data_IF_268851652023
#
_entry.id   IF_268851652023
#
_cell.length_a   1.000
_cell.length_b   1.000
_cell.length_c   1.000
_cell.angle_alpha   90.00
_cell.angle_beta   90.00
_cell.angle_gamma   90.00
#
_symmetry.space_group_name_H-M   'P 1'
#
loop_
_entity.id
_entity.type
_entity.pdbx_description
1 polymer ?
#
# COMPACT_ATOMS: atom_id res chain seq x y z
N UNK A 1 34.85 -21.42 82.69
CA UNK A 1 35.90 -22.22 82.27
C UNK A 1 35.88 -23.14 81.44
N UNK A 2 35.33 -23.11 80.45
CA UNK A 2 34.79 -24.95 79.77
C UNK A 2 34.79 -24.72 78.14
N UNK A 3 35.19 -25.96 77.81
CA UNK A 3 35.99 -25.93 76.28
C UNK A 3 34.32 -26.29 75.60
N UNK A 4 34.01 -25.98 74.49
CA UNK A 4 33.63 -26.53 73.50
C UNK A 4 34.17 -26.27 71.78
N UNK A 5 34.68 -27.04 71.20
CA UNK A 5 35.29 -26.96 69.45
C UNK A 5 34.19 -27.00 68.52
N UNK A 6 34.43 -26.12 67.23
CA UNK A 6 34.09 -26.35 66.01
C UNK A 6 34.71 -25.47 64.90
N UNK A 7 35.28 -26.52 63.70
CA UNK A 7 35.84 -26.41 62.80
C UNK A 7 35.13 -25.47 61.79
N UNK A 8 36.17 -24.51 60.92
CA UNK A 8 35.41 -24.08 59.57
C UNK A 8 36.02 -25.15 58.70
N UNK A 9 35.29 -25.39 57.41
CA UNK A 9 36.12 -26.57 55.88
C UNK A 9 37.17 -25.72 55.15
N UNK A 10 37.73 -26.36 54.45
CA UNK A 10 38.56 -25.86 53.25
C UNK A 10 37.86 -25.69 51.68
N UNK A 11 38.32 -24.75 50.85
CA UNK A 11 37.78 -24.59 49.80
C UNK A 11 37.92 -26.17 48.71
N UNK A 12 36.78 -26.72 48.20
CA UNK A 12 36.93 -27.86 47.13
C UNK A 12 36.90 -27.49 45.45
N UNK A 13 37.72 -27.72 44.46
CA UNK A 13 37.60 -28.53 43.69
C UNK A 13 37.02 -28.08 42.48
N UNK A 14 37.43 -27.75 41.16
CA UNK A 14 37.02 -26.98 40.14
C UNK A 14 36.27 -28.56 39.15
N UNK A 15 35.68 -28.19 38.51
CA UNK A 15 34.54 -29.13 37.78
C UNK A 15 35.25 -29.46 36.65
N UNK A 16 35.47 -31.12 36.44
CA UNK A 16 36.07 -31.95 35.62
C UNK A 16 34.52 -32.71 34.37
N UNK A 17 34.97 -32.36 33.18
CA UNK A 17 33.73 -33.23 32.72
C UNK A 17 33.90 -34.87 32.53
N UNK A 18 32.51 -35.34 32.78
CA UNK A 18 32.29 -36.76 33.12
C UNK A 18 32.81 -37.43 31.59
N UNK A 19 33.36 -38.65 32.38
CA UNK A 19 34.34 -39.75 31.25
C UNK A 19 32.74 -40.93 31.00
N UNK A 20 32.62 -40.72 29.65
CA UNK A 20 31.61 -41.80 29.22
C UNK A 20 32.17 -42.89 28.94
N UNK A 21 31.63 -44.17 30.05
CA UNK A 21 32.12 -45.46 30.25
C UNK A 21 31.40 -46.50 29.46
N UNK A 22 32.13 -47.01 28.48
CA UNK A 22 31.80 -47.93 27.65
C UNK A 22 31.81 -49.60 27.61
N UNK A 23 30.79 -50.61 27.81
CA UNK A 23 30.99 -51.87 27.89
C UNK A 23 32.00 -52.48 27.19
N UNK A 24 32.70 -53.37 27.79
CA UNK A 24 33.86 -54.25 27.08
C UNK A 24 32.72 -55.70 27.34
N UNK A 25 32.01 -56.27 26.10
CA UNK A 25 31.69 -57.24 25.97
C UNK A 25 31.71 -57.79 24.68
N UNK A 26 32.24 -57.93 23.38
CA UNK A 26 32.19 -58.14 22.13
C UNK A 26 33.74 -58.97 21.47
N UNK A 27 34.07 -60.55 22.21
CA UNK A 27 35.10 -60.40 21.81
C UNK A 27 34.86 -61.32 19.96
N UNK A 28 35.22 -60.56 19.43
CA UNK A 28 35.36 -61.02 17.75
C UNK A 28 36.58 -61.81 17.37
N UNK A 29 35.52 -62.70 17.23
CA UNK A 29 36.80 -64.29 16.48
C UNK A 29 37.30 -63.45 14.90
N UNK A 30 38.51 -63.14 14.49
CA UNK A 30 38.77 -62.62 13.59
C UNK A 30 39.13 -63.58 12.32
N UNK A 31 38.62 -64.53 12.09
CA UNK A 31 38.26 -65.80 10.84
C UNK A 31 36.80 -65.73 10.61
N UNK A 32 35.78 -65.29 11.08
CA UNK A 32 34.38 -65.29 10.09
C UNK A 32 33.85 -64.58 8.98
N UNK A 33 33.87 -64.64 7.61
CA UNK A 33 33.58 -64.13 6.67
C UNK A 33 32.37 -64.04 7.15
N UNK A 34 32.23 -62.41 7.17
CA UNK A 34 30.85 -61.78 7.53
C UNK A 34 30.20 -61.95 6.41
N UNK A 35 29.45 -62.37 6.18
CA UNK A 35 28.42 -62.74 4.54
C UNK A 35 27.85 -60.91 4.61
N UNK A 36 28.34 -60.15 3.89
CA UNK A 36 27.42 -58.63 3.69
C UNK A 36 26.15 -58.99 2.49
N UNK A 37 25.29 -58.57 3.51
CA UNK A 37 23.66 -58.91 2.91
C UNK A 37 23.57 -57.21 2.50
N UNK A 38 23.54 -57.50 0.64
CA UNK A 38 23.60 -56.96 -0.24
C UNK A 38 21.86 -56.51 0.04
N UNK A 39 22.38 -55.09 0.80
CA UNK A 39 21.21 -54.37 1.00
C UNK A 39 21.19 -53.20 -0.36
N UNK A 40 19.83 -53.28 -1.44
CA UNK A 40 19.59 -52.50 -2.21
C UNK A 40 20.01 -51.24 -2.87
N UNK A 41 21.00 -50.88 -3.62
CA UNK A 41 21.48 -49.35 -3.98
C UNK A 41 20.63 -48.75 -3.81
N UNK A 42 19.50 -48.58 -4.16
CA UNK A 42 18.36 -47.44 -3.46
C UNK A 42 18.17 -47.25 -2.08
N UNK A 43 18.61 -48.03 -1.25
CA UNK A 43 18.44 -47.58 0.57
C UNK A 43 19.93 -46.82 0.59
N UNK A 44 20.88 -46.99 -0.03
CA UNK A 44 22.00 -46.63 0.38
C UNK A 44 21.91 -44.82 -0.19
N UNK A 45 21.00 -44.34 -1.05
CA UNK A 45 21.02 -43.19 -1.96
C UNK A 45 20.06 -42.18 -1.02
N UNK A 46 19.08 -42.57 -0.13
CA UNK A 46 18.44 -41.69 0.32
C UNK A 46 16.86 -41.75 -0.43
N UNK A 47 16.63 -42.98 -1.31
CA UNK A 47 15.65 -42.60 -2.65
C UNK A 47 14.10 -42.77 -1.32
N UNK A 48 14.07 -42.86 -0.28
CA UNK A 48 12.92 -42.76 0.74
C UNK A 48 12.74 -41.25 0.94
N UNK A 49 13.70 -40.58 1.51
CA UNK A 49 13.07 -39.41 1.33
C UNK A 49 12.91 -38.19 0.01
N UNK A 50 13.21 -39.24 -0.93
CA UNK A 50 12.97 -38.55 -2.62
C UNK A 50 11.71 -38.42 -2.82
N UNK A 51 11.06 -40.15 -2.45
CA UNK A 51 9.50 -40.42 -2.71
C UNK A 51 8.47 -39.50 -1.94
N UNK A 52 9.45 -39.03 -0.71
CA UNK A 52 8.23 -38.88 0.52
C UNK A 52 7.79 -37.49 -0.31
N UNK A 53 9.16 -36.64 -0.65
CA UNK A 53 9.43 -35.30 -0.84
C UNK A 53 8.08 -34.96 -2.32
N UNK A 54 8.37 -36.09 -3.12
CA UNK A 54 7.23 -35.92 -4.63
C UNK A 54 6.02 -36.23 -4.04
N UNK A 55 6.13 -37.26 -3.07
CA UNK A 55 4.69 -37.49 -2.67
C UNK A 55 3.42 -35.91 -1.58
N UNK A 56 4.67 -35.34 -1.00
CA UNK A 56 4.21 -34.50 -0.62
C UNK A 56 4.11 -33.02 -1.75
N UNK A 57 4.55 -33.06 -2.49
CA UNK A 57 4.51 -32.15 -3.57
C UNK A 57 3.41 -32.31 -4.59
N UNK A 58 3.14 -33.37 -4.71
CA UNK A 58 1.76 -33.80 -5.56
C UNK A 58 0.44 -33.50 -4.84
N UNK A 59 0.36 -34.02 -3.17
CA UNK A 59 -0.83 -33.63 -2.94
C UNK A 59 -0.91 -32.00 -2.34
N UNK A 60 0.20 -31.07 -2.84
CA UNK A 60 0.05 -29.68 -2.50
C UNK A 60 -0.38 -29.57 -3.88
N UNK A 61 0.23 -29.70 -4.73
CA UNK A 61 -0.20 -29.54 -6.12
C UNK A 61 -1.80 -29.65 -6.75
N UNK A 62 -2.66 -30.88 -6.09
CA UNK A 62 -3.87 -31.33 -6.32
C UNK A 62 -4.63 -30.47 -5.03
N UNK A 63 -4.36 -30.17 -3.98
CA UNK A 63 -4.77 -29.04 -3.64
C UNK A 63 -5.20 -28.18 -3.71
N UNK A 64 -3.54 -27.04 -4.50
CA UNK A 64 -3.72 -25.76 -4.99
C UNK A 64 -5.07 -25.73 -6.18
N UNK A 65 -4.86 -26.70 -7.06
CA UNK A 65 -5.68 -26.99 -8.30
C UNK A 65 -6.95 -26.67 -7.46
N UNK A 66 -7.77 -27.94 -6.35
CA UNK A 66 -8.54 -27.64 -6.20
C UNK A 66 -9.41 -26.64 -5.60
N UNK A 67 -8.26 -25.98 -5.02
CA UNK A 67 -8.47 -24.45 -4.35
C UNK A 67 -9.18 -23.21 -5.34
N UNK A 68 -7.87 -23.55 -6.82
CA UNK A 68 -8.12 -22.91 -7.90
C UNK A 68 -9.34 -23.14 -8.47
N UNK A 69 -10.28 -24.34 -8.96
CA UNK A 69 -11.12 -24.46 -9.55
C UNK A 69 -12.33 -24.51 -8.27
N UNK A 70 -12.04 -24.44 -7.12
CA UNK A 70 -13.64 -23.60 -6.06
C UNK A 70 -13.66 -21.91 -6.55
N UNK A 71 -12.50 -21.74 -6.09
CA UNK A 71 -12.31 -19.95 -6.47
C UNK A 71 -13.09 -20.11 -7.32
N UNK A 72 -12.75 -20.57 -8.58
CA UNK A 72 -12.87 -20.10 -10.10
C UNK A 72 -14.32 -20.45 -10.49
N UNK A 73 -14.70 -21.66 -9.97
CA UNK A 73 -16.33 -21.98 -10.00
C UNK A 73 -17.18 -21.27 -9.41
N UNK A 74 -17.00 -20.81 -8.00
CA UNK A 74 -18.06 -19.65 -7.48
C UNK A 74 -17.96 -17.88 -7.99
N UNK A 75 -16.70 -18.08 -8.88
CA UNK A 75 -17.36 -16.72 -9.78
C UNK A 75 -17.87 -16.62 -11.11
N UNK A 76 -18.69 -17.75 -11.48
CA UNK A 76 -18.90 -18.24 -12.70
C UNK A 76 -20.66 -18.85 -12.41
N UNK A 77 -20.96 -19.04 -11.05
CA UNK A 77 -22.19 -19.15 -10.52
C UNK A 77 -22.77 -18.49 -9.92
N UNK A 78 -22.49 -17.02 -9.94
CA UNK A 78 -22.76 -15.95 -9.42
C UNK A 78 -23.36 -14.85 -10.81
N UNK A 79 -23.02 -15.31 -11.82
CA UNK A 79 -24.35 -14.51 -12.88
C UNK A 79 -25.44 -15.34 -13.05
N UNK A 80 -26.39 -14.73 -11.93
CA UNK A 80 -27.84 -14.99 -12.27
C UNK A 80 -28.38 -13.86 -13.43
N UNK A 81 -29.06 -14.41 -14.22
CA UNK A 81 -29.37 -13.26 -15.35
C UNK A 81 -29.71 -12.27 -14.91
N UNK A 82 -30.30 -10.75 -15.12
CA UNK A 82 -30.11 -9.42 -14.55
C UNK A 82 -31.45 -9.53 -15.11
N UNK A 83 -32.32 -9.70 -14.24
CA UNK A 83 -33.97 -9.40 -14.23
C UNK A 83 -34.99 -9.20 -13.40
N UNK A 84 -33.90 -9.07 -12.14
CA UNK A 84 -34.76 -8.73 -10.48
C UNK A 84 -33.54 -8.23 -9.91
N UNK A 85 -33.94 -6.52 -10.32
CA UNK A 85 -33.59 -5.56 -8.98
C UNK A 85 -34.69 -5.76 -7.88
N UNK A 86 -33.45 -6.55 -6.75
CA UNK A 86 -34.07 -6.55 -5.53
C UNK A 86 -32.85 -5.61 -4.59
N UNK A 87 -33.52 -4.29 -4.40
CA UNK A 87 -33.01 -2.90 -3.85
C UNK A 87 -33.41 -3.99 -2.46
N UNK A 88 -32.15 -4.77 -1.80
CA UNK A 88 -31.60 -5.18 -0.36
C UNK A 88 -32.23 -3.84 0.42
N UNK A 89 -33.27 -3.68 1.18
CA UNK A 89 -33.40 -3.18 1.94
C UNK A 89 -32.24 -3.14 3.46
N UNK A 90 -31.50 -2.37 4.11
CA UNK A 90 -30.41 -2.32 4.69
C UNK A 90 -30.94 -3.20 6.44
N UNK A 91 -30.58 -3.65 6.56
CA UNK A 91 -30.72 -4.45 7.66
C UNK A 91 -31.19 -2.99 9.02
N UNK A 92 -31.73 -2.63 9.50
CA UNK A 92 -31.84 -2.19 10.52
C UNK A 92 -33.55 -1.77 11.13
N UNK A 93 -33.71 -2.64 12.20
CA UNK A 93 -34.75 -2.37 12.98
C UNK A 93 -35.63 -1.15 12.78
N UNK A 94 -36.38 -0.32 12.31
CA UNK A 94 -37.44 0.81 11.95
C UNK A 94 -38.06 1.55 10.71
N UNK A 95 -36.61 0.81 9.62
CA UNK A 95 -36.85 1.58 8.05
C UNK A 95 -38.29 1.27 7.74
N UNK A 96 -39.12 2.49 7.04
CA UNK A 96 -40.37 2.27 7.07
C UNK A 96 -40.46 1.40 5.22
N UNK A 97 -41.88 0.77 5.11
CA UNK A 97 -41.75 -0.21 3.93
C UNK A 97 -41.84 0.96 2.64
N UNK A 98 -40.89 0.46 1.64
CA UNK A 98 -40.53 0.83 0.25
C UNK A 98 -42.23 1.02 -0.46
N UNK A 99 -42.30 2.08 -0.48
CA UNK A 99 -43.19 2.59 -1.58
C UNK A 99 -42.90 2.72 -2.75
N UNK A 100 -43.85 1.80 -3.46
CA UNK A 100 -43.58 1.09 -4.96
C UNK A 100 -44.34 2.13 -5.94
N UNK A 101 -43.22 3.28 -6.92
CA UNK A 101 -43.54 3.82 -7.64
C UNK A 101 -43.43 3.49 -8.65
N UNK A 102 -44.56 3.39 -9.35
CA UNK A 102 -44.89 2.74 -10.60
C UNK A 102 -44.34 3.73 -11.72
N UNK A 103 -43.05 3.92 -12.48
CA UNK A 103 -42.57 4.52 -13.22
C UNK A 103 -42.68 4.01 -14.66
N UNK A 104 -44.23 4.55 -15.30
CA UNK A 104 -44.08 4.14 -16.48
C UNK A 104 -43.46 3.89 -17.30
N UNK A 105 -42.21 3.31 -18.22
CA UNK A 105 -41.20 3.51 -18.91
C UNK A 105 -41.47 4.05 -20.30
N UNK A 106 -41.53 5.45 -20.23
CA UNK A 106 -41.56 5.68 -21.83
C UNK A 106 -40.05 5.50 -22.55
N UNK A 107 -40.11 4.62 -23.65
CA UNK A 107 -38.95 4.29 -24.55
C UNK A 107 -38.37 5.95 -25.20
N UNK A 108 -37.29 5.98 -24.47
CA UNK A 108 -36.90 7.11 -25.06
C UNK A 108 -36.14 6.76 -26.17
N UNK A 109 -36.82 7.36 -27.30
CA UNK A 109 -36.06 6.87 -28.62
C UNK A 109 -34.99 7.34 -29.07
N UNK A 110 -34.04 5.68 -28.71
CA UNK A 110 -32.32 5.96 -29.33
C UNK A 110 -31.78 6.55 -30.24
N UNK A 111 -31.93 7.89 -30.17
CA UNK A 111 -31.11 8.71 -31.07
C UNK A 111 -29.63 8.43 -30.64
N UNK A 112 -29.20 8.07 -31.68
CA UNK A 112 -27.70 8.31 -32.06
C UNK A 112 -26.85 7.45 -31.19
N UNK A 113 -27.55 6.13 -31.37
CA UNK A 113 -26.08 4.36 -31.34
C UNK A 113 -25.85 4.34 -32.63
N UNK A 114 -25.86 5.13 -33.40
CA UNK A 114 -25.14 4.48 -35.16
C UNK A 114 -23.84 5.49 -35.46
N UNK A 115 -21.73 5.27 -34.63
CA UNK A 115 -21.20 5.66 -35.28
C UNK A 115 -20.67 5.33 -36.78
N UNK A 116 -21.88 6.00 -37.95
CA UNK A 116 -21.57 5.21 -39.17
C UNK A 116 -19.61 5.39 -38.96
N UNK A 117 -19.04 4.32 -39.30
CA UNK A 117 -17.18 4.42 -39.76
C UNK A 117 -17.14 5.41 -41.05
N UNK A 118 -16.72 6.68 -41.16
CA UNK A 118 -16.91 7.66 -42.57
C UNK A 118 -15.49 6.75 -42.87
N UNK A 119 -15.14 6.29 -44.09
CA UNK A 119 -14.02 6.06 -44.57
C UNK A 119 -13.39 6.66 -45.54
N UNK A 120 -12.30 7.37 -45.17
CA UNK A 120 -11.63 8.44 -45.53
C UNK A 120 -11.10 8.20 -47.25
N UNK A 121 -11.69 8.63 -48.13
CA UNK A 121 -11.51 8.52 -49.34
C UNK A 121 -11.15 10.26 -50.31
N UNK A 122 -9.89 9.70 -50.80
CA UNK A 122 -9.56 10.93 -51.66
C UNK A 122 -10.23 11.55 -52.57
N UNK A 123 -10.71 12.45 -52.99
CA UNK A 123 -11.05 13.59 -53.55
C UNK A 123 -9.66 14.25 -55.12
N UNK A 124 -8.64 13.11 -54.72
CA UNK A 124 -7.30 13.82 -56.04
C UNK A 124 -8.15 13.45 -56.92
N UNK A 125 -8.18 14.33 -58.13
CA UNK A 125 -8.46 13.81 -60.15
C UNK A 125 -6.99 13.15 -60.28
N UNK A 126 -6.37 12.77 -60.03
CA UNK A 126 -4.97 11.77 -60.94
C UNK A 126 -5.19 10.33 -60.00
N UNK A 127 -6.06 9.95 -59.15
CA UNK A 127 -5.86 8.84 -58.96
C UNK A 127 -6.31 7.80 -59.96
N UNK A 128 -5.06 6.59 -60.37
CA UNK A 128 -5.53 6.01 -61.27
C UNK A 128 -6.70 4.62 -61.03
N UNK A 129 -6.94 4.44 -59.86
CA UNK A 129 -7.94 3.79 -59.49
C UNK A 129 -9.24 4.13 -59.01
N UNK A 130 -10.17 3.83 -59.32
CA UNK A 130 -11.92 4.29 -59.32
C UNK A 130 -12.43 2.62 -58.91
N UNK A 131 -12.76 2.45 -57.51
CA UNK A 131 -13.71 0.99 -57.48
C UNK A 131 -15.23 1.88 -58.05
N UNK A 132 -16.36 0.56 -58.82
CA UNK A 132 -17.52 1.07 -58.84
C UNK A 132 -18.68 1.53 -57.49
N UNK A 133 -19.11 2.42 -57.36
CA UNK A 133 -19.86 2.69 -56.74
C UNK A 133 -21.35 1.65 -56.11
N UNK A 134 -21.38 1.16 -54.60
CA UNK A 134 -22.38 0.15 -54.70
C UNK A 134 -23.78 1.08 -54.40
N UNK A 135 -24.78 0.39 -54.60
CA UNK A 135 -26.51 1.10 -54.57
C UNK A 135 -26.32 1.62 -52.82
N UNK A 136 -26.98 2.77 -52.34
CA UNK A 136 -27.29 3.17 -51.24
C UNK A 136 -28.83 2.40 -51.02
N UNK A 137 -29.00 1.38 -50.55
CA UNK A 137 -30.39 1.31 -49.76
C UNK A 137 -31.10 2.59 -49.34
N UNK A 138 -32.58 2.90 -50.02
CA UNK A 138 -33.62 3.72 -49.69
C UNK A 138 -33.53 3.87 -48.14
N UNK A 139 -33.14 5.12 -47.39
CA UNK A 139 -33.34 5.29 -46.54
C UNK A 139 -33.50 7.17 -46.01
N UNK A 140 -33.14 7.94 -47.34
CA UNK A 140 -32.85 9.31 -47.23
C UNK A 140 -33.89 9.90 -47.69
N UNK A 141 -35.19 9.35 -48.30
CA UNK A 141 -36.22 10.43 -48.50
C UNK A 141 -36.99 11.12 -47.91
N UNK A 142 -36.91 10.27 -46.60
CA UNK A 142 -38.23 10.51 -45.68
C UNK A 142 -37.64 12.04 -44.70
N UNK A 143 -36.60 12.78 -44.40
CA UNK A 143 -36.31 13.90 -43.76
C UNK A 143 -36.41 15.07 -44.55
N UNK A 144 -36.48 15.00 -45.81
CA UNK A 144 -36.54 16.35 -46.29
C UNK A 144 -38.04 16.91 -46.66
N UNK A 145 -39.24 16.24 -45.67
CA UNK A 145 -40.33 16.53 -45.78
C UNK A 145 -41.09 17.12 -44.66
N UNK A 146 -40.01 17.17 -43.36
CA UNK A 146 -40.04 17.90 -42.83
C UNK A 146 -39.64 18.49 -41.93
N UNK A 147 -38.81 19.64 -43.04
CA UNK A 147 -38.59 21.00 -42.54
C UNK A 147 -39.14 22.32 -43.00
N UNK A 148 -40.48 22.22 -43.60
CA UNK A 148 -41.48 23.16 -44.44
C UNK A 148 -42.88 23.49 -43.67
N UNK A 149 -42.98 23.10 -42.58
CA UNK A 149 -44.29 23.60 -42.32
C UNK A 149 -44.74 24.39 -40.90
N UNK A 150 -44.49 25.40 -40.67
CA UNK A 150 -44.64 26.13 -39.26
C UNK A 150 -46.22 26.18 -38.52
N UNK A 151 -46.15 27.19 -37.25
CA UNK A 151 -47.15 27.18 -36.44
C UNK A 151 -47.64 26.50 -35.57
N UNK A 152 -47.60 26.80 -34.21
CA UNK A 152 -47.67 27.75 -33.93
C UNK A 152 -47.53 27.19 -32.24
N UNK A 153 -47.46 28.13 -31.23
CA UNK A 153 -47.61 28.49 -29.64
C UNK A 153 -46.36 27.76 -29.11
N UNK A 154 -45.58 28.76 -28.36
CA UNK A 154 -45.58 30.38 -27.51
C UNK A 154 -45.54 30.54 -26.59
N UNK A 155 -44.89 31.32 -25.94
CA UNK A 155 -44.52 31.63 -25.36
C UNK A 155 -43.48 31.61 -23.92
N UNK A 156 -42.27 32.49 -23.42
CA UNK A 156 -41.44 33.02 -22.40
C UNK A 156 -39.73 32.85 -22.51
N UNK A 157 -39.66 33.83 -23.34
CA UNK A 157 -38.71 35.16 -22.83
C UNK A 157 -38.18 35.14 -21.57
N UNK A 158 -37.22 34.82 -21.30
CA UNK A 158 -36.00 35.44 -20.73
C UNK A 158 -34.46 35.21 -20.60
N UNK A 159 -34.30 35.94 -20.95
CA UNK A 159 -33.01 36.58 -20.79
C UNK A 159 -31.97 36.28 -18.47
N UNK A 160 -31.67 35.18 -18.75
CA UNK A 160 -31.05 35.02 -17.32
C UNK A 160 -29.00 35.18 -17.81
N UNK A 161 -28.17 36.08 -18.32
CA UNK A 161 -26.79 36.30 -17.95
C UNK A 161 -26.06 35.51 -16.92
N UNK A 162 -25.52 34.79 -16.84
CA UNK A 162 -24.55 34.13 -15.96
C UNK A 162 -23.65 33.41 -16.42
N UNK A 163 -22.17 33.85 -16.63
CA UNK A 163 -21.26 33.11 -16.63
C UNK A 163 -20.87 32.51 -15.69
N UNK A 164 -21.41 31.52 -15.05
CA UNK A 164 -21.11 30.59 -13.68
C UNK A 164 -20.91 29.72 -14.47
N UNK A 165 -19.16 29.09 -13.47
CA UNK A 165 -18.90 27.70 -13.41
C UNK A 165 -19.64 26.83 -12.58
N UNK A 166 -20.84 26.53 -13.31
CA UNK A 166 -21.88 25.31 -12.24
C UNK A 166 -21.90 24.20 -12.40
N UNK A 167 -21.09 23.76 -11.03
CA UNK A 167 -20.73 22.18 -11.59
C UNK A 167 -21.71 21.66 -10.96
N UNK A 168 -22.39 20.78 -11.76
CA UNK A 168 -23.65 20.12 -12.14
C UNK A 168 -23.13 18.81 -11.17
N UNK A 169 -23.90 18.92 -9.94
CA UNK A 169 -23.50 17.82 -9.02
C UNK A 169 -24.79 16.53 -9.66
N UNK A 170 -24.25 15.77 -10.41
CA UNK A 170 -24.73 14.52 -10.87
C UNK A 170 -24.64 13.52 -9.70
N UNK A 171 -25.35 13.06 -8.74
CA UNK A 171 -25.48 11.90 -7.75
C UNK A 171 -25.67 10.67 -8.47
N UNK A 172 -24.48 10.39 -9.23
CA UNK A 172 -25.05 8.79 -10.12
C UNK A 172 -23.76 8.31 -9.66
N UNK A 173 -24.14 6.90 -8.40
CA UNK A 173 -23.12 5.71 -8.56
C UNK A 173 -21.71 5.57 -8.69
N UNK A 174 -21.09 6.14 -9.32
CA UNK A 174 -19.60 6.51 -8.94
C UNK A 174 -18.44 7.62 -8.33
N UNK A 175 -18.05 6.78 -7.42
CA UNK A 175 -17.47 7.44 -6.20
C UNK A 175 -16.73 8.72 -7.01
N UNK A 176 -17.27 9.90 -6.74
CA UNK A 176 -16.34 10.96 -7.57
C UNK A 176 -15.08 11.17 -7.56
N UNK A 177 -14.30 11.72 -8.16
CA UNK A 177 -12.76 11.47 -8.01
C UNK A 177 -12.50 13.03 -8.26
N UNK A 178 -13.42 13.37 -7.35
CA UNK A 178 -13.12 14.88 -7.10
C UNK A 178 -12.40 14.85 -5.53
N UNK A 179 -10.91 15.03 -5.98
CA UNK A 179 -9.60 15.07 -5.07
C UNK A 179 -10.57 15.85 -3.26
N UNK A 180 -10.25 15.29 -1.99
CA UNK A 180 -10.72 15.39 -1.20
C UNK A 180 -10.18 16.52 -0.57
N UNK A 181 -10.37 18.00 -0.04
CA UNK A 181 -9.58 19.28 0.07
C UNK A 181 -8.87 18.95 2.04
N UNK A 182 -7.56 18.24 2.01
CA UNK A 182 -7.04 18.43 3.49
C UNK A 182 -5.96 19.12 3.58
N UNK A 183 -5.95 20.23 5.02
CA UNK A 183 -5.00 21.18 4.88
C UNK A 183 -4.53 21.51 3.84
N UNK A 184 -5.32 22.71 3.25
CA UNK A 184 -4.99 22.92 2.32
C UNK A 184 -5.05 22.10 0.33
N UNK A 185 -4.53 21.13 0.77
CA UNK A 185 -4.02 20.30 -0.61
C UNK A 185 -5.50 19.67 -1.18
N UNK A 186 -5.53 19.03 -2.05
CA UNK A 186 -6.82 17.96 -2.39
C UNK A 186 -5.37 16.59 -2.90
N UNK A 187 -6.62 15.74 -2.08
CA UNK A 187 -5.94 14.33 -1.94
C UNK A 187 -7.11 13.77 -2.65
N UNK A 188 -6.26 12.71 -4.00
CA UNK A 188 -6.77 12.34 -4.97
C UNK A 188 -6.82 10.72 -4.76
N UNK A 189 -7.68 9.94 -3.92
CA UNK A 189 -7.51 8.76 -3.13
C UNK A 189 -9.15 8.13 -2.67
N UNK A 190 -9.21 6.79 -2.85
CA UNK A 190 -10.35 6.37 -1.98
C UNK A 190 -10.08 5.62 -0.87
N UNK A 191 -9.13 5.05 -0.52
CA UNK A 191 -8.49 4.58 0.48
C UNK A 191 -6.84 5.14 0.88
N UNK A 192 -6.74 5.69 2.15
CA UNK A 192 -5.41 6.43 2.86
C UNK A 192 -5.10 5.64 3.72
N UNK A 193 -4.03 5.33 3.84
CA UNK A 193 -2.97 5.20 5.29
C UNK A 193 -2.27 6.55 5.29
N UNK A 194 -2.13 7.06 6.43
CA UNK A 194 -1.64 8.15 6.98
C UNK A 194 -0.60 7.56 7.94
N UNK A 195 0.49 7.95 8.23
CA UNK A 195 1.87 7.87 9.03
C UNK A 195 1.58 9.10 9.72
N UNK A 196 1.47 10.07 10.76
CA UNK A 196 1.42 11.14 11.83
C UNK A 196 2.79 10.84 12.75
N UNK A 197 3.99 11.79 12.30
CA UNK A 197 4.65 11.61 13.62
C UNK A 197 4.06 12.29 14.63
N UNK A 198 3.75 11.83 15.55
CA UNK A 198 3.67 11.96 17.26
C UNK A 198 4.82 12.34 17.82
N UNK A 199 5.68 12.53 17.38
CA UNK A 199 6.62 13.58 18.44
C UNK A 199 6.51 14.92 18.89
N UNK A 200 7.23 15.18 20.21
CA UNK A 200 6.39 16.33 21.02
C UNK A 200 6.59 17.56 19.94
N UNK A 201 7.27 17.75 19.10
CA UNK A 201 7.36 19.15 18.58
C UNK A 201 6.26 19.38 17.77
N UNK A 202 5.39 18.38 17.52
CA UNK A 202 4.16 18.09 16.56
C UNK A 202 2.25 17.98 17.48
N UNK A 203 3.01 17.77 18.88
CA UNK A 203 1.86 17.64 19.68
C UNK A 203 0.57 18.71 19.55
N UNK A 204 0.82 19.40 19.29
CA UNK A 204 -0.30 21.26 19.35
C UNK A 204 -0.93 20.59 18.23
N UNK A 205 -0.62 20.26 16.53
CA UNK A 205 -1.55 20.03 15.94
C UNK A 205 -1.85 18.46 15.40
N UNK A 206 -2.17 17.38 16.44
CA UNK A 206 -2.18 16.54 16.02
C UNK A 206 -3.92 16.29 16.14
N UNK A 207 -4.44 16.49 17.34
CA UNK A 207 -5.95 16.61 17.22
C UNK A 207 -6.49 17.13 15.97
N UNK A 208 -6.12 18.29 15.56
CA UNK A 208 -6.43 19.59 14.28
C UNK A 208 -6.42 18.03 13.31
N UNK A 209 -5.11 17.53 13.05
CA UNK A 209 -4.59 17.33 11.86
C UNK A 209 -5.55 15.77 11.71
N UNK A 210 -5.84 15.14 12.59
CA UNK A 210 -6.03 13.99 12.79
C UNK A 210 -7.59 14.08 12.55
N UNK A 211 -8.40 15.21 13.01
CA UNK A 211 -9.69 15.62 12.83
C UNK A 211 -9.87 16.15 11.13
N UNK A 212 -9.21 16.57 10.73
CA UNK A 212 -9.50 17.53 9.13
C UNK A 212 -9.41 16.21 8.32
N UNK A 213 -8.44 15.09 8.95
CA UNK A 213 -8.38 13.89 7.91
C UNK A 213 -9.20 12.76 7.95
N UNK A 214 -9.93 12.97 9.62
CA UNK A 214 -11.08 11.99 9.63
C UNK A 214 -12.26 12.30 8.92
N UNK A 215 -12.90 13.90 8.99
CA UNK A 215 -13.96 14.52 8.40
C UNK A 215 -13.56 14.01 6.87
N UNK A 216 -12.78 14.53 6.51
CA UNK A 216 -12.56 13.89 4.55
C UNK A 216 -12.43 12.54 4.27
N UNK A 217 -11.91 11.75 5.16
CA UNK A 217 -11.54 9.91 5.07
C UNK A 217 -11.97 9.48 6.22
N UNK A 218 -13.00 9.01 6.92
CA UNK A 218 -13.64 8.59 7.70
C UNK A 218 -13.35 7.06 7.95
N UNK A 219 -12.96 6.50 6.47
CA UNK A 219 -11.58 5.31 6.68
C UNK A 219 -10.60 5.22 6.58
N UNK A 220 -10.04 6.09 6.94
CA UNK A 220 -8.41 6.19 6.63
C UNK A 220 -7.82 5.69 7.83
N UNK A 221 -6.62 4.76 7.61
CA UNK A 221 -6.42 3.76 8.93
C UNK A 221 -4.76 4.95 8.96
N UNK A 222 -4.79 5.31 10.16
CA UNK A 222 -4.17 6.38 10.96
C UNK A 222 -3.26 5.67 11.69
N UNK A 223 -1.80 5.86 11.64
CA UNK A 223 -0.71 5.51 12.20
C UNK A 223 0.02 6.37 13.12
N UNK A 224 0.06 6.43 13.83
CA UNK A 224 0.80 7.48 15.10
C UNK A 224 1.42 6.96 15.79
N UNK A 225 3.09 7.11 15.50
CA UNK A 225 4.69 6.99 15.95
C UNK A 225 5.55 8.21 16.03
N UNK A 226 6.35 8.24 16.65
CA UNK A 226 7.66 8.91 17.07
C UNK A 226 8.36 9.14 16.03
N UNK A 227 8.67 10.48 15.39
CA UNK A 227 9.57 10.57 14.52
C UNK A 227 9.22 9.92 12.91
N UNK A 228 10.06 10.66 12.29
CA UNK A 228 9.94 10.17 10.28
C UNK A 228 11.11 9.60 10.10
N UNK A 229 12.35 9.47 11.55
CA UNK A 229 13.57 8.66 10.73
C UNK A 229 13.28 7.12 9.47
N UNK A 230 14.62 7.65 9.20
CA UNK A 230 14.46 6.10 8.08
C UNK A 230 15.78 5.62 8.38
N UNK A 231 15.62 4.72 8.95
CA UNK A 231 17.12 3.75 9.53
C UNK A 231 17.32 3.15 8.28
N UNK A 232 18.40 2.85 7.62
CA UNK A 232 19.07 1.84 6.46
C UNK A 232 20.33 1.40 7.23
N UNK A 233 20.38 -0.32 7.17
CA UNK A 233 21.38 -0.93 7.62
C UNK A 233 22.30 -2.23 6.40
N UNK A 234 23.21 -1.76 5.96
CA UNK A 234 23.62 -2.62 4.88
C UNK A 234 22.80 -2.75 3.52
N UNK A 235 22.34 -1.49 3.13
CA UNK A 235 21.31 -1.08 2.09
C UNK A 235 20.05 -1.36 2.12
N UNK A 236 19.78 -2.08 3.36
CA UNK A 236 18.44 -2.70 3.43
C UNK A 236 17.61 -1.58 4.44
N UNK A 237 16.35 -1.51 4.66
CA UNK A 237 15.57 -0.55 5.29
C UNK A 237 15.30 -1.53 6.63
N UNK A 238 15.74 -0.77 7.84
CA UNK A 238 15.10 -1.96 8.99
C UNK A 238 14.03 -2.03 9.54
N UNK A 239 13.64 -2.80 10.28
CA UNK A 239 12.39 -3.43 11.12
C UNK A 239 11.44 -4.10 10.39
N UNK A 240 11.90 -4.95 9.00
CA UNK A 240 11.37 -6.05 8.18
C UNK A 240 11.32 -7.47 8.82
N UNK A 241 12.54 -7.31 9.83
CA UNK A 241 12.47 -8.82 10.59
C UNK A 241 12.46 -8.59 12.59
N UNK A 242 12.00 -8.94 12.76
CA UNK A 242 11.62 -8.98 14.32
C UNK A 242 13.22 -8.97 15.09
N UNK A 243 13.91 -9.92 14.27
CA UNK A 243 15.70 -10.18 14.63
C UNK A 243 16.61 -9.27 14.84
N UNK A 244 15.94 -7.87 13.86
CA UNK A 244 16.51 -6.43 14.11
C UNK A 244 16.37 -5.89 14.73
N UNK A 245 15.17 -6.01 15.26
CA UNK A 245 14.95 -5.41 16.35
C UNK A 245 14.99 -5.27 18.17
N UNK A 246 15.55 -6.38 18.09
CA UNK A 246 15.88 -6.69 19.75
C UNK A 246 16.68 -5.81 20.75
N UNK A 247 17.52 -5.16 20.23
CA UNK A 247 18.29 -4.31 20.68
C UNK A 247 18.28 -2.92 20.61
N UNK A 248 17.17 -2.89 19.59
CA UNK A 248 16.72 -1.29 19.47
C UNK A 248 15.86 -0.55 19.70
N UNK A 249 16.40 0.51 20.94
CA UNK A 249 15.39 1.41 21.40
C UNK A 249 14.86 2.29 20.70
N UNK A 250 13.23 2.65 20.77
CA UNK A 250 12.80 3.77 20.16
C UNK A 250 13.86 4.97 20.62
N UNK A 251 14.29 6.24 19.50
CA UNK A 251 15.05 7.17 19.46
C UNK A 251 14.13 8.36 19.92
N UNK A 252 12.86 8.55 19.80
CA UNK A 252 11.54 9.51 19.85
C UNK A 252 10.30 8.69 20.36
N UNK A 253 9.94 9.22 21.32
CA UNK A 253 8.89 8.71 22.15
C UNK A 253 7.68 8.85 21.54
N UNK A 254 6.62 8.68 21.29
CA UNK A 254 4.93 9.02 20.80
C UNK A 254 4.46 9.98 21.80
N UNK A 255 4.33 10.71 21.50
CA UNK A 255 3.17 11.65 22.17
C UNK A 255 1.41 10.98 22.19
N UNK A 256 1.02 10.54 20.88
CA UNK A 256 -0.08 9.83 21.21
C UNK A 256 0.27 8.52 19.78
N UNK A 257 0.47 7.57 20.67
CA UNK A 257 0.42 5.88 20.04
C UNK A 257 -0.79 5.34 19.27
N UNK A 258 -0.62 5.10 17.91
CA UNK A 258 -1.58 4.28 17.43
C UNK A 258 -2.31 2.60 18.12
N UNK A 259 -3.51 2.21 18.46
CA UNK A 259 -3.58 1.59 18.90
C UNK A 259 -5.11 0.75 18.10
N UNK A 260 -4.89 -0.64 17.89
CA UNK A 260 -5.83 -1.42 17.10
C UNK A 260 -7.20 -1.30 16.55
N UNK A 261 -7.83 -0.54 18.10
CA UNK A 261 -9.12 -0.01 18.18
C UNK A 261 -9.16 1.65 17.70
N UNK A 262 -8.35 2.20 17.35
CA UNK A 262 -8.34 3.05 16.59
C UNK A 262 -8.26 3.19 15.21
N UNK A 263 -8.12 2.20 14.34
CA UNK A 263 -7.75 1.57 13.30
C UNK A 263 -9.54 1.54 12.74
N UNK A 264 -10.08 1.96 11.78
CA UNK A 264 -11.02 1.72 11.01
C UNK A 264 -11.24 0.21 10.21
N UNK A 265 -10.08 -0.13 9.52
CA UNK A 265 -10.27 -1.20 8.95
C UNK A 265 -9.67 -2.37 9.38
N UNK A 266 -9.40 -3.57 8.97
CA UNK A 266 -9.40 -4.77 8.86
C UNK A 266 -7.73 -4.95 8.89
N UNK A 267 -7.67 -4.28 7.18
CA UNK A 267 -6.24 -4.26 6.69
C UNK A 267 -5.00 -3.00 7.94
N UNK A 268 -5.86 -2.38 8.45
CA UNK A 268 -5.38 -1.35 8.84
C UNK A 268 -4.65 -2.07 10.37
N UNK A 269 -5.68 -2.96 10.94
CA UNK A 269 -5.24 -3.38 12.14
C UNK A 269 -4.67 -4.68 11.59
N UNK A 270 -4.31 -5.46 10.67
CA UNK A 270 -3.56 -6.81 10.48
C UNK A 270 -2.28 -5.89 10.34
N UNK A 271 -1.96 -4.66 10.03
CA UNK A 271 -0.76 -4.20 9.12
C UNK A 271 -0.42 -3.86 10.96
N UNK A 272 -1.08 -3.05 11.66
CA UNK A 272 -0.72 -2.80 13.12
C UNK A 272 -0.04 -4.28 14.17
N UNK A 273 -0.67 -5.11 13.75
CA UNK A 273 -0.54 -6.57 14.49
C UNK A 273 0.74 -6.71 13.93
N UNK A 274 1.54 -6.66 13.03
CA UNK A 274 2.60 -7.07 12.55
C UNK A 274 3.95 -6.26 12.42
N UNK A 275 3.12 -4.87 12.31
CA UNK A 275 4.22 -4.09 12.48
C UNK A 275 4.45 -3.16 13.78
N UNK A 276 3.55 -3.06 14.72
CA UNK A 276 3.72 -1.77 15.60
C UNK A 276 4.85 -1.73 16.42
N UNK A 277 5.50 -2.87 16.44
CA UNK A 277 6.76 -2.90 17.33
C UNK A 277 8.21 -2.25 16.32
N UNK A 278 8.25 -2.36 15.13
CA UNK A 278 8.57 -1.74 13.80
C UNK A 278 8.63 -0.23 13.78
N UNK A 279 7.34 -0.08 13.88
CA UNK A 279 6.95 1.00 13.66
C UNK A 279 7.04 2.30 14.77
N UNK A 280 6.82 1.83 16.22
CA UNK A 280 7.45 2.30 17.27
C UNK A 280 9.25 2.60 17.60
N UNK A 281 10.03 0.93 17.14
CA UNK A 281 11.29 1.02 17.03
C UNK A 281 12.08 2.11 15.91
N UNK A 282 11.45 2.38 15.14
CA UNK A 282 12.78 2.51 13.33
C UNK A 282 11.47 3.40 12.79
N UNK A 283 10.55 3.33 13.13
CA UNK A 283 9.99 5.34 12.75
C UNK A 283 9.50 4.72 10.90
N UNK A 284 9.25 5.65 10.05
CA UNK A 284 8.88 5.49 9.04
C UNK A 284 9.63 5.01 7.67
N UNK A 285 10.64 4.55 7.75
CA UNK A 285 11.20 3.64 7.04
C UNK A 285 10.39 2.17 6.85
N UNK A 286 9.89 2.17 8.33
CA UNK A 286 9.57 0.20 8.50
C UNK A 286 7.89 0.43 7.73
N UNK A 287 7.43 1.55 7.87
CA UNK A 287 6.30 1.66 7.08
C UNK A 287 5.89 2.49 6.07
N UNK A 288 6.80 3.14 5.19
CA UNK A 288 7.31 2.84 3.85
C UNK A 288 7.31 1.75 3.07
N UNK A 289 8.23 0.60 3.90
CA UNK A 289 8.70 -0.46 3.57
C UNK A 289 7.88 -1.53 3.64
N UNK A 290 6.61 -1.70 4.60
CA UNK A 290 5.75 -2.36 4.55
C UNK A 290 4.55 -1.98 4.00
N UNK A 291 4.02 -1.18 3.74
CA UNK A 291 3.36 -0.72 2.28
C UNK A 291 3.86 -1.05 1.13
N UNK A 292 4.81 -1.19 0.97
CA UNK A 292 5.62 -1.42 -0.28
C UNK A 292 5.39 -3.13 -0.45
N UNK A 293 6.25 -4.04 0.80
CA UNK A 293 6.02 -5.10 0.73
C UNK A 293 4.69 -5.89 1.39
N UNK A 294 4.17 -5.81 1.94
CA UNK A 294 2.87 -6.74 2.57
C UNK A 294 1.56 -6.63 1.40
N UNK A 295 0.99 -7.62 1.26
CA UNK A 295 0.14 -7.89 0.12
C UNK A 295 -1.02 -6.94 0.51
N UNK A 296 -1.26 -6.84 2.31
CA UNK A 296 -2.34 -6.30 2.43
C UNK A 296 -2.90 -4.60 2.39
N UNK A 297 -1.22 -3.68 2.16
CA UNK A 297 -1.56 -2.39 1.75
C UNK A 297 -1.83 -2.34 0.29
N UNK A 298 -1.86 -3.32 -0.26
CA UNK A 298 -2.24 -2.98 -2.01
C UNK A 298 -3.67 -2.46 -1.84
N UNK A 299 -4.42 -2.11 -0.30
CA UNK A 299 -5.79 -1.57 -0.98
C UNK A 299 -5.86 0.28 -0.88
N UNK A 300 -4.58 0.80 -0.13
CA UNK A 300 -4.34 1.83 -0.51
C UNK A 300 -3.64 2.30 -1.49
N UNK A 301 -4.48 3.61 -1.87
CA UNK A 301 -4.42 4.20 -3.15
C UNK A 301 -3.75 5.72 -2.73
N UNK A 302 -3.86 5.76 -2.02
CA UNK A 302 -2.67 7.35 -1.37
C UNK A 302 -2.00 6.38 -0.23
N UNK A 303 -0.86 7.05 0.05
CA UNK A 303 -0.44 7.30 1.60
C UNK A 303 0.03 8.93 1.79
N UNK A 304 -0.56 9.11 3.08
CA UNK A 304 -0.18 10.76 3.52
C UNK A 304 0.72 10.86 4.57
N UNK A 305 1.78 11.82 4.57
CA UNK A 305 2.70 11.40 5.40
C UNK A 305 2.87 12.88 6.26
N UNK A 306 2.76 12.85 7.49
CA UNK A 306 2.33 14.44 7.90
C UNK A 306 3.83 14.43 9.33
N UNK A 307 4.42 15.49 9.27
CA UNK A 307 5.67 15.93 10.08
C UNK A 307 6.09 16.94 9.82
N UNK A 308 7.33 17.04 10.65
CA UNK A 308 8.39 18.52 10.58
C UNK A 308 9.21 18.03 9.71
N UNK A 309 9.71 16.91 9.56
CA UNK A 309 10.81 16.15 8.57
C UNK A 309 12.09 15.94 9.29
N UNK A 310 12.32 16.73 10.85
CA UNK A 310 13.36 16.76 11.42
C UNK A 310 14.42 15.09 11.05
N UNK A 311 14.05 14.61 11.21
CA UNK A 311 14.78 13.18 11.30
C UNK A 311 15.88 12.88 10.43
N UNK A 312 15.44 12.98 9.09
CA UNK A 312 15.70 12.68 7.60
C UNK A 312 16.13 10.88 7.66
N UNK A 313 17.04 10.42 6.61
CA UNK A 313 17.87 9.56 6.52
C UNK A 313 19.21 9.47 7.07
N UNK A 314 19.16 7.70 7.74
CA UNK A 314 20.77 7.42 8.44
C UNK A 314 20.56 6.07 7.84
N UNK A 315 21.37 6.31 7.40
CA UNK A 315 22.24 4.80 6.44
C UNK A 315 23.64 4.45 6.88
N UNK A 316 23.94 3.05 7.64
CA UNK A 316 25.25 2.65 8.44
C UNK A 316 25.56 1.19 7.70
N UNK A 317 26.70 1.33 7.72
CA UNK A 317 27.48 -0.18 7.07
C UNK A 317 27.70 -1.12 8.76
N UNK A 318 27.50 -2.38 8.60
CA UNK A 318 27.75 -3.12 9.59
C UNK A 318 28.85 -3.50 8.78
N UNK A 319 30.43 -3.52 10.30
CA UNK A 319 31.23 -3.59 9.95
C UNK A 319 32.01 -5.07 10.51
N UNK A 320 30.94 -6.19 11.50
CA UNK A 320 31.37 -6.78 12.18
C UNK A 320 30.92 -7.38 13.20
N UNK A 321 30.87 -8.05 13.89
CA UNK A 321 30.22 -8.37 15.34
C UNK A 321 31.23 -7.73 16.15
N UNK A 322 30.36 -7.12 16.96
CA UNK A 322 30.86 -5.81 18.67
C UNK A 322 31.20 -5.06 17.62
N UNK A 323 31.78 -4.85 16.60
CA UNK A 323 31.89 -3.07 15.65
C UNK A 323 30.60 -2.26 15.31
N UNK A 324 31.51 -1.10 15.79
CA UNK A 324 30.19 -0.15 15.78
C UNK A 324 30.09 0.39 14.19
N UNK A 325 28.84 0.52 13.53
CA UNK A 325 28.16 0.45 12.63
C UNK A 325 29.19 1.96 11.81
N UNK A 326 29.72 1.96 11.14
CA UNK A 326 29.71 2.92 10.20
C UNK A 326 28.65 3.83 9.43
N UNK A 327 28.91 5.06 9.83
CA UNK A 327 28.26 5.64 8.91
C UNK A 327 28.43 6.31 7.70
N UNK A 328 27.25 6.25 6.75
CA UNK A 328 27.30 6.34 4.89
C UNK A 328 26.98 7.64 4.89
N UNK A 329 25.68 8.20 5.65
CA UNK A 329 24.96 8.91 4.95
C UNK A 329 24.06 9.20 6.24
N UNK A 330 23.87 10.67 5.83
CA UNK A 330 22.62 11.14 6.82
C UNK A 330 22.34 12.74 7.07
N UNK A 331 21.15 12.86 6.64
CA UNK A 331 20.30 13.90 6.10
C UNK A 331 19.66 14.49 7.16
N UNK A 332 19.16 14.41 8.07
CA UNK A 332 18.21 15.14 9.22
C UNK A 332 18.70 16.63 9.62
N UNK A 333 18.07 16.79 10.29
CA UNK A 333 18.70 18.36 11.02
C UNK A 333 19.48 18.49 12.04
N UNK A 334 20.25 19.31 11.78
CA UNK A 334 21.44 19.25 12.44
C UNK A 334 23.07 18.81 11.68
N UNK A 335 22.58 17.78 10.98
CA UNK A 335 23.80 17.24 10.03
C UNK A 335 23.98 18.13 9.30
N UNK A 336 25.66 17.53 8.89
CA UNK A 336 26.68 18.67 7.66
C UNK A 336 25.90 18.09 6.08
N UNK A 337 25.00 19.13 5.52
CA UNK A 337 24.66 18.93 4.37
C UNK A 337 26.01 18.78 2.93
N UNK A 338 27.01 19.37 3.51
CA UNK A 338 28.02 19.44 2.81
C UNK A 338 28.87 17.86 2.97
N UNK A 339 28.53 17.06 3.79
CA UNK A 339 29.02 15.53 3.92
C UNK A 339 29.24 14.59 3.03
N UNK A 340 30.73 14.01 2.82
CA UNK A 340 30.78 12.99 1.59
C UNK A 340 29.22 12.03 1.79
N UNK A 341 28.88 11.66 0.58
CA UNK A 341 27.90 10.34 0.54
C UNK A 341 28.87 9.36 0.47
N UNK A 342 29.58 8.24 1.29
CA UNK A 342 29.85 7.05 1.12
C UNK A 342 28.91 6.07 0.79
N UNK A 343 27.77 6.08 0.18
CA UNK A 343 27.08 4.66 -0.39
C UNK A 343 27.66 4.65 -1.44
N UNK A 344 27.84 3.25 -1.61
CA UNK A 344 28.06 2.41 -2.82
C UNK A 344 26.46 2.90 -4.01
N UNK A 345 26.36 2.25 -5.20
CA UNK A 345 25.45 2.60 -6.17
C UNK A 345 24.49 1.20 -5.48
N UNK A 346 24.50 -0.35 -4.66
CA UNK A 346 24.03 -1.53 -4.85
C UNK A 346 23.18 -0.72 -2.94
N UNK A 347 24.52 0.11 -2.19
CA UNK A 347 23.72 0.36 -1.14
C UNK A 347 22.36 2.09 -1.27
N UNK A 348 22.51 2.36 -2.26
CA UNK A 348 21.28 3.05 -2.77
C UNK A 348 20.00 2.48 -3.56
N UNK A 349 20.40 0.87 -4.02
CA UNK A 349 19.16 0.43 -4.16
C UNK A 349 18.20 0.30 -3.87
N UNK A 350 17.48 0.67 -2.61
CA UNK A 350 16.26 0.76 -1.69
C UNK A 350 16.01 2.08 -2.07
N UNK A 351 16.44 3.11 -2.34
CA UNK A 351 15.38 4.62 -3.11
C UNK A 351 15.02 4.42 -4.02
N UNK A 352 15.45 3.28 -5.23
CA UNK A 352 15.26 3.42 -6.34
C UNK A 352 13.91 1.99 -6.07
N UNK A 353 14.00 1.18 -5.70
CA UNK A 353 13.02 0.26 -5.08
C UNK A 353 11.45 1.21 -4.45
N UNK A 354 11.82 2.07 -3.73
CA UNK A 354 10.62 2.73 -2.82
C UNK A 354 10.23 3.70 -4.32
N UNK A 355 11.00 4.62 -5.05
CA UNK A 355 10.45 5.49 -6.52
C UNK A 355 10.01 4.73 -7.50
N UNK A 356 10.39 3.76 -7.69
CA UNK A 356 9.86 2.43 -8.50
C UNK A 356 7.95 1.66 -7.98
N UNK A 357 8.47 1.74 -6.49
CA UNK A 357 6.76 1.01 -6.03
C UNK A 357 6.27 2.06 -5.95
N UNK A 358 6.46 3.27 -6.24
CA UNK A 358 5.32 4.84 -6.22
C UNK A 358 5.01 5.44 -7.92
N UNK A 359 6.18 4.78 -8.50
CA UNK A 359 5.76 5.29 -10.09
C UNK A 359 4.75 4.59 -10.22
N UNK A 360 3.66 5.74 -11.51
CA UNK A 360 2.32 5.93 -11.73
C UNK A 360 2.42 5.68 -13.69
N UNK A 361 2.63 4.25 -13.67
CA UNK A 361 2.44 3.52 -15.46
C UNK A 361 2.44 2.26 -15.73
N UNK A 362 1.51 1.85 -16.65
CA UNK A 362 1.13 0.69 -16.81
C UNK A 362 -0.08 -0.18 -16.25
N UNK A 363 -0.84 -0.26 -16.78
CA UNK A 363 -2.32 -1.37 -16.46
C UNK A 363 -1.65 -2.63 -15.89
N UNK A 364 -2.10 -2.90 -14.78
CA UNK A 364 -1.92 -4.63 -13.91
C UNK A 364 -0.81 -5.24 -14.53
N UNK A 365 0.25 -4.49 -12.72
CA UNK A 365 -0.55 -5.24 -11.53
C UNK A 365 -0.92 -3.30 -10.90
N UNK A 366 -1.61 -3.01 -10.38
CA UNK A 366 -2.07 -1.77 -9.81
C UNK A 366 -0.66 -0.70 -9.89
N UNK A 367 -1.16 0.47 -10.35
CA UNK A 367 -0.22 1.88 -10.09
C UNK A 367 -0.05 1.84 -8.58
N UNK A 368 1.47 2.14 -8.13
CA UNK A 368 1.68 2.78 -6.75
C UNK A 368 0.38 3.48 -6.36
N UNK A 369 0.22 4.05 -4.84
CA UNK A 369 -0.54 4.61 -3.97
C UNK A 369 0.34 6.11 -4.64
N UNK A 370 -0.26 6.83 -4.19
CA UNK A 370 -0.63 8.43 -4.20
C UNK A 370 0.54 8.46 -2.98
N UNK A 371 1.52 9.56 -3.01
CA UNK A 371 2.14 9.87 -2.08
C UNK A 371 2.25 10.80 -1.57
N UNK A 372 1.59 11.65 -0.85
CA UNK A 372 1.13 13.44 0.00
C UNK A 372 2.36 13.50 0.96
N UNK A 373 2.53 14.52 1.22
CA UNK A 373 4.08 15.04 2.46
C UNK A 373 3.65 16.25 2.46
N UNK A 374 2.88 16.24 3.93
CA UNK A 374 2.46 17.84 4.81
C UNK A 374 3.66 17.89 5.73
N UNK A 375 4.58 18.93 5.25
CA UNK A 375 5.37 19.25 6.30
C UNK A 375 5.29 20.86 7.22
N UNK A 376 5.14 20.68 8.26
CA UNK A 376 5.28 22.33 9.06
C UNK A 376 6.68 23.06 9.23
N UNK A 377 7.63 22.43 8.99
CA UNK A 377 8.76 23.27 8.80
C UNK A 377 10.13 22.91 7.88
N UNK A 378 10.46 21.41 7.46
CA UNK A 378 11.39 20.96 6.63
C UNK A 378 11.16 20.58 5.17
N UNK A 379 11.80 20.89 4.68
CA UNK A 379 11.83 19.94 3.18
C UNK A 379 11.63 18.40 3.57
N UNK A 380 10.95 17.78 3.24
CA UNK A 380 11.36 16.00 3.30
C UNK A 380 12.61 15.61 2.43
N UNK A 381 13.14 14.22 2.97
CA UNK A 381 14.30 13.61 2.47
C UNK A 381 14.01 13.75 0.81
N UNK A 382 15.39 13.93 0.32
CA UNK A 382 15.40 13.98 -1.35
C UNK A 382 14.29 12.77 -2.03
N UNK A 383 15.00 11.13 -1.33
CA UNK A 383 14.12 10.30 -1.86
C UNK A 383 12.16 10.06 -1.37
N UNK A 384 12.08 10.53 -0.47
CA UNK A 384 10.81 10.80 -0.13
C UNK A 384 10.30 11.79 -1.31
N UNK A 385 10.92 13.07 -1.83
CA UNK A 385 10.90 13.81 -2.78
C UNK A 385 10.65 12.92 -4.53
N UNK A 386 11.37 12.09 -4.47
CA UNK A 386 11.23 11.64 -5.52
C UNK A 386 10.28 10.91 -6.07
N UNK A 387 9.55 10.06 -4.68
CA UNK A 387 8.35 8.70 -4.60
C UNK A 387 7.42 10.20 -4.78
N UNK A 388 7.16 10.99 -4.42
CA UNK A 388 6.48 12.27 -4.65
C UNK A 388 6.49 12.32 -6.04
N UNK A 389 7.05 12.89 -6.66
CA UNK A 389 7.07 12.75 -8.07
C UNK A 389 6.86 11.83 -8.89
N UNK A 390 7.32 10.56 -8.26
CA UNK A 390 7.06 9.54 -9.07
C UNK A 390 5.45 8.92 -9.18
N UNK A 391 5.05 9.44 -8.14
CA UNK A 391 3.56 8.66 -8.24
C UNK A 391 2.42 9.88 -8.44
N UNK A 392 3.28 11.03 -8.68
CA UNK A 392 2.29 12.52 -9.01
C UNK A 392 1.46 12.69 -7.81
N UNK A 393 1.60 12.60 -6.44
CA UNK A 393 1.92 12.99 -5.31
C UNK A 393 1.97 14.73 -5.25
N UNK A 394 1.86 14.75 -3.98
CA UNK A 394 2.08 16.49 -3.69
C UNK A 394 2.95 16.83 -2.35
N UNK A 395 3.92 17.86 -2.23
CA UNK A 395 3.99 17.98 -0.93
C UNK A 395 3.41 19.50 -0.91
N UNK A 396 3.07 19.34 0.37
CA UNK A 396 2.57 20.90 0.76
C UNK A 396 3.27 21.42 2.02
N UNK A 397 3.54 22.33 2.06
CA UNK A 397 4.05 23.06 3.49
C UNK A 397 2.83 23.75 4.41
N UNK A 398 2.81 23.25 5.34
CA UNK A 398 1.60 23.39 6.37
C UNK A 398 2.08 24.26 7.30
N UNK A 399 2.70 25.62 6.91
CA UNK A 399 3.81 26.50 8.23
C UNK A 399 2.35 27.21 8.64
N UNK A 400 0.88 27.36 7.93
CA UNK A 400 -0.32 28.10 8.94
C UNK A 400 -0.45 27.68 9.85
N UNK A 401 0.11 26.22 9.88
CA UNK A 401 -0.42 25.56 11.25
C UNK A 401 0.63 25.99 12.51
N UNK A 402 1.38 26.78 12.29
CA UNK A 402 2.45 27.00 13.25
C UNK A 402 1.61 28.69 13.72
N UNK A 403 0.99 29.25 13.80
CA UNK A 403 -0.01 30.52 13.55
C UNK A 403 -1.30 30.41 14.11
N UNK A 404 -1.80 28.95 14.36
CA UNK A 404 -2.82 28.57 14.57
C UNK A 404 -4.04 29.27 13.59
N UNK A 405 -3.40 29.41 12.39
CA UNK A 405 -4.71 29.72 11.19
C UNK A 405 -5.32 29.39 10.49
N UNK A 406 -5.86 29.39 9.80
CA UNK A 406 -6.52 28.17 8.44
C UNK A 406 -6.15 27.91 7.06
N UNK A 407 -6.38 26.65 6.90
CA UNK A 407 -5.52 26.72 5.21
C UNK A 407 -5.94 27.87 4.54
N UNK A 408 -4.41 27.62 3.70
CA UNK A 408 -4.95 28.87 2.61
C UNK A 408 -5.76 28.50 1.55
N UNK A 409 -7.13 29.35 1.17
CA UNK A 409 -7.90 28.96 -0.29
C UNK A 409 -7.11 28.74 -0.94
N UNK A 410 -6.22 29.20 -1.37
CA UNK A 410 -5.12 28.59 -2.55
C UNK A 410 -4.06 28.11 -2.07
N UNK A 411 -3.68 26.58 -2.47
CA UNK A 411 -2.07 26.53 -1.74
C UNK A 411 -1.42 26.11 -3.24
N UNK A 412 -1.62 26.99 -3.73
CA UNK A 412 -0.56 27.10 -5.20
C UNK A 412 0.09 28.36 -5.26
N UNK A 413 -0.22 29.59 -3.97
CA UNK A 413 0.40 30.56 -3.64
C UNK A 413 1.88 30.60 -3.44
N UNK A 414 2.13 29.26 -2.50
CA UNK A 414 3.18 28.65 -1.29
C UNK A 414 4.00 27.89 -2.01
N UNK A 415 4.85 28.36 -3.83
CA UNK A 415 5.70 27.61 -4.13
C UNK A 415 6.69 27.87 -3.73
N UNK A 416 7.93 27.12 -3.23
CA UNK A 416 9.28 27.33 -3.02
C UNK A 416 9.97 26.46 -3.63
#
# INVERSE_FOLDING_TARGET
MSENSSQNPPPGDESRPEEIIVPADAVVDPNEPLQRRKLPFWKRIGGEGFTISLAIHGVLVILALFWVVSTMTESTKTKKDPTTFATGAGGGSNGDKAKNYEHKIKPKNAKALAKNAARITSKSTTATIALPDMPVSTSSSMLNALTSGGASKGFGGGSGGGIGSGIGAGVGGGKNFVGLKVMGARIFANRIAVYMDSSKSLQSYLDRVRGEITKQFPDADIFMYGGTKITVVNGKILGMEKSQLKDIKPSIEAYQKTSEASLPTSNGKDLFKKYDEAYTKVGLGAFIESIRTDPRARVYNAIVIFSDFNDGVVQTRSQGKGEQPMELYADGVGRDKDAADFRTADEKRWMSAWVDHFKRGGSNPPSGPKLYLFSTDQPPPPVLMDCVKASKGKLTMVKWLLTGGNPPENPEDEEY
#
